data_IF_109344297739
#
_entry.id   IF_109344297739
#
_cell.length_a   1.000
_cell.length_b   1.000
_cell.length_c   1.000
_cell.angle_alpha   90.00
_cell.angle_beta   90.00
_cell.angle_gamma   90.00
#
_symmetry.space_group_name_H-M   'P 1'
#
loop_
_entity.id
_entity.type
_entity.pdbx_description
1 polymer ?
#
# COMPACT_ATOMS: atom_id res chain seq x y z
N UNK A 1 -30.98 -10.41 -4.77
CA UNK A 1 -31.38 -9.17 -5.05
C UNK A 1 -31.10 -7.83 -4.00
N UNK A 2 -29.96 -7.09 -4.66
CA UNK A 2 -29.65 -6.31 -3.95
C UNK A 2 -30.36 -5.06 -3.09
N UNK A 3 -31.91 -4.88 -3.62
CA UNK A 3 -32.91 -3.78 -3.46
C UNK A 3 -33.42 -4.65 -2.13
N UNK A 4 -33.10 -5.25 -1.44
CA UNK A 4 -34.08 -5.95 -0.75
C UNK A 4 -33.33 -5.31 1.03
N UNK A 5 -32.41 -5.10 0.76
CA UNK A 5 -31.35 -4.89 2.47
C UNK A 5 -30.69 -3.38 2.13
N UNK A 6 -31.05 -1.98 3.04
CA UNK A 6 -30.30 -0.86 2.95
C UNK A 6 -28.94 -1.44 2.67
N UNK A 7 -27.89 -0.19 2.89
CA UNK A 7 -27.11 -0.27 2.69
C UNK A 7 -26.33 -0.52 4.51
N UNK A 8 -26.86 0.00 5.21
CA UNK A 8 -27.04 -0.17 6.68
C UNK A 8 -27.26 -1.35 7.34
N UNK A 9 -28.71 -1.49 6.96
CA UNK A 9 -28.92 -3.06 7.20
C UNK A 9 -27.88 -4.00 6.96
N UNK A 10 -27.29 -4.05 5.98
CA UNK A 10 -26.72 -5.15 5.38
C UNK A 10 -25.03 -4.67 6.15
N UNK A 11 -24.47 -3.48 6.65
CA UNK A 11 -23.49 -3.12 7.72
C UNK A 11 -23.67 -3.65 8.97
N UNK A 12 -24.68 -3.99 9.22
CA UNK A 12 -25.64 -4.30 10.52
C UNK A 12 -25.17 -5.43 10.93
N UNK A 13 -25.89 -6.33 9.57
CA UNK A 13 -26.12 -7.70 9.42
C UNK A 13 -24.28 -8.27 9.44
N UNK A 14 -23.28 -7.56 8.37
CA UNK A 14 -21.98 -8.25 9.19
C UNK A 14 -21.39 -7.75 10.48
N UNK A 15 -21.56 -6.35 10.83
CA UNK A 15 -21.28 -5.96 11.82
C UNK A 15 -21.60 -6.93 13.23
N UNK A 16 -22.84 -7.62 12.97
CA UNK A 16 -23.40 -9.09 14.00
C UNK A 16 -22.41 -10.27 13.65
N UNK A 17 -21.61 -10.52 12.55
CA UNK A 17 -20.56 -11.74 12.08
C UNK A 17 -21.42 -12.25 10.91
N UNK A 18 -22.63 -12.19 10.56
CA UNK A 18 -23.35 -12.33 9.37
C UNK A 18 -22.29 -12.59 8.18
N UNK A 19 -21.19 -13.73 8.11
CA UNK A 19 -20.63 -14.14 6.86
C UNK A 19 -20.62 -13.77 5.60
N UNK A 20 -22.18 -13.44 4.89
CA UNK A 20 -22.58 -13.84 3.50
C UNK A 20 -22.91 -11.94 3.60
N UNK A 21 -22.82 -11.07 4.55
CA UNK A 21 -23.16 -9.76 4.76
C UNK A 21 -21.61 -9.30 4.38
N UNK A 22 -20.83 -9.50 5.52
CA UNK A 22 -19.27 -9.39 5.68
C UNK A 22 -18.67 -10.13 4.45
N UNK A 23 -19.00 -10.49 3.54
CA UNK A 23 -18.69 -10.81 2.11
C UNK A 23 -19.46 -9.63 1.06
N UNK A 24 -20.53 -9.53 1.46
CA UNK A 24 -21.38 -8.68 0.04
C UNK A 24 -21.03 -7.20 0.42
N UNK A 25 -20.99 -6.88 1.66
CA UNK A 25 -19.87 -5.35 2.44
C UNK A 25 -18.82 -5.18 1.26
N UNK A 26 -17.69 -6.30 1.49
CA UNK A 26 -16.74 -5.99 1.30
C UNK A 26 -16.66 -6.40 -0.29
N UNK A 27 -17.00 -6.90 -0.90
CA UNK A 27 -17.72 -6.75 -2.97
C UNK A 27 -18.14 -5.55 -3.49
N UNK A 28 -19.20 -4.96 -2.39
CA UNK A 28 -19.43 -3.92 -2.77
C UNK A 28 -18.56 -2.79 -2.60
N UNK A 29 -17.52 -2.93 -1.79
CA UNK A 29 -16.74 -1.46 -1.67
C UNK A 29 -14.78 -2.15 -2.16
N UNK A 30 -15.19 -3.37 -3.13
CA UNK A 30 -14.12 -3.61 -3.05
C UNK A 30 -12.79 -2.59 -4.26
N UNK A 31 -13.66 -1.66 -4.90
CA UNK A 31 -13.05 -0.22 -5.19
C UNK A 31 -12.09 0.90 -4.51
N UNK A 32 -12.97 0.83 -3.11
CA UNK A 32 -12.91 2.11 -2.08
C UNK A 32 -11.65 1.03 -1.90
N UNK A 33 -11.24 0.08 -1.38
CA UNK A 33 -10.36 -0.83 -0.56
C UNK A 33 -9.30 -0.37 -1.77
N UNK A 34 -9.27 -1.00 -2.62
CA UNK A 34 -8.20 -0.58 -3.72
C UNK A 34 -8.01 0.55 -4.31
N UNK A 35 -8.37 1.75 -3.95
CA UNK A 35 -8.26 3.22 -3.96
C UNK A 35 -7.00 3.33 -2.85
N UNK A 36 -7.53 3.03 -2.00
CA UNK A 36 -6.74 3.19 -1.03
C UNK A 36 -5.23 2.91 -0.97
N UNK A 37 -5.32 1.15 -1.30
CA UNK A 37 -4.17 0.24 -1.25
C UNK A 37 -3.10 0.94 -2.17
N UNK A 38 -3.48 1.58 -3.17
CA UNK A 38 -2.60 1.86 -4.21
C UNK A 38 -1.94 3.22 -3.61
N UNK A 39 -2.18 3.75 -2.69
CA UNK A 39 -0.91 4.88 -2.16
C UNK A 39 0.04 4.35 -1.59
N UNK A 40 0.03 3.18 -1.47
CA UNK A 40 0.67 2.36 -0.49
C UNK A 40 2.01 1.39 -1.89
N UNK A 41 1.62 1.54 -2.56
CA UNK A 41 2.26 1.04 -4.27
C UNK A 41 4.31 1.56 -3.87
N UNK A 42 4.73 0.35 -4.34
CA UNK A 42 6.35 1.06 -4.18
C UNK A 42 6.52 1.24 -3.41
N UNK A 43 6.43 0.51 -1.92
CA UNK A 43 7.06 0.71 -0.32
C UNK A 43 7.25 -0.76 -0.25
N UNK A 44 7.55 -2.01 -1.27
CA UNK A 44 8.06 -3.15 -0.90
C UNK A 44 7.28 -4.31 0.05
N UNK A 45 6.19 -3.94 -0.30
CA UNK A 45 5.22 -5.09 -0.09
C UNK A 45 4.50 -5.30 -1.66
N UNK A 46 4.04 -6.46 -2.21
CA UNK A 46 2.68 -7.09 -2.54
C UNK A 46 1.25 -6.25 -3.17
N UNK A 47 1.28 -5.81 -4.17
CA UNK A 47 -0.08 -5.29 -4.11
C UNK A 47 -1.22 -6.35 -3.40
N UNK A 48 -1.20 -7.70 -3.61
CA UNK A 48 -2.16 -8.50 -3.25
C UNK A 48 -2.04 -8.48 -1.83
N UNK A 49 -0.77 -8.71 -0.77
CA UNK A 49 -0.25 -8.14 0.80
C UNK A 49 -1.62 -6.74 0.98
N UNK A 50 -1.38 -5.80 0.24
CA UNK A 50 -1.67 -4.47 0.70
C UNK A 50 -3.36 -4.66 0.58
N UNK A 51 -3.57 -5.10 -0.42
CA UNK A 51 -5.31 -5.64 -0.28
C UNK A 51 -5.15 -6.74 0.99
N UNK A 52 -5.21 -7.36 1.35
CA UNK A 52 -5.53 -8.38 2.19
C UNK A 52 -5.28 -7.22 3.72
N UNK A 53 -4.05 -6.42 3.51
CA UNK A 53 -4.29 -5.39 4.94
C UNK A 53 -5.23 -4.66 4.80
N UNK A 54 -5.60 -3.77 3.72
CA UNK A 54 -6.67 -3.29 3.52
C UNK A 54 -8.03 -3.80 3.79
N UNK A 55 -8.25 -5.32 3.56
CA UNK A 55 -9.60 -5.88 3.80
C UNK A 55 -9.76 -6.07 5.41
N UNK A 56 -8.99 -6.38 6.07
CA UNK A 56 -8.68 -6.38 7.37
C UNK A 56 -8.96 -4.81 7.89
N UNK A 57 -8.91 -3.75 7.45
CA UNK A 57 -8.96 -2.86 7.95
C UNK A 57 -10.53 -2.44 7.88
N UNK A 58 -11.06 -2.52 6.62
CA UNK A 58 -12.12 -2.40 6.21
C UNK A 58 -12.79 -3.48 7.27
N UNK A 59 -12.35 -4.36 7.64
CA UNK A 59 -13.77 -5.33 8.26
C UNK A 59 -13.46 -4.90 9.54
N UNK A 60 -12.33 -3.92 9.96
CA UNK A 60 -12.28 -3.24 11.35
C UNK A 60 -13.63 -2.29 11.33
N UNK A 61 -13.23 -1.57 10.50
CA UNK A 61 -14.58 -0.70 9.92
C UNK A 61 -15.85 -0.83 10.43
N UNK A 62 -16.18 -2.28 9.80
CA UNK A 62 -17.31 -2.64 9.53
C UNK A 62 -17.85 -2.82 11.05
N UNK A 63 -16.92 -3.30 12.01
CA UNK A 63 -17.22 -3.80 13.28
C UNK A 63 -17.45 -2.87 13.83
N UNK A 64 -16.71 -1.61 14.06
CA UNK A 64 -16.67 -0.67 14.83
C UNK A 64 -17.56 0.67 14.24
N UNK A 65 -17.97 0.82 13.47
CA UNK A 65 -19.01 1.56 12.80
C UNK A 65 -20.33 1.49 13.12
N UNK A 66 -20.71 2.96 13.55
CA UNK A 66 -21.60 3.16 14.73
C UNK A 66 -22.59 4.31 13.69
N UNK A 67 -24.12 4.12 13.03
CA UNK A 67 -24.62 5.35 12.23
C UNK A 67 -24.80 6.28 13.43
N UNK A 68 -25.04 6.34 14.62
CA UNK A 68 -24.76 7.43 15.60
C UNK A 68 -23.75 8.61 15.21
N UNK A 69 -22.67 7.83 14.57
CA UNK A 69 -21.99 9.23 14.56
C UNK A 69 -21.96 10.44 13.35
N UNK A 70 -23.09 9.81 12.56
CA UNK A 70 -23.36 11.40 11.59
C UNK A 70 -22.65 11.20 10.76
N UNK A 71 -21.83 10.78 9.89
CA UNK A 71 -20.94 10.21 8.98
C UNK A 71 -21.29 9.34 8.05
N UNK A 72 -21.06 8.81 6.75
CA UNK A 72 -20.68 8.19 6.17
C UNK A 72 -19.95 6.94 6.28
N UNK A 73 -20.61 5.96 5.85
CA UNK A 73 -19.35 4.39 6.07
C UNK A 73 -17.93 4.53 5.23
N UNK A 74 -18.36 4.90 4.16
CA UNK A 74 -16.68 4.87 3.13
C UNK A 74 -15.92 6.17 4.09
N UNK A 75 -16.35 7.37 4.93
CA UNK A 75 -15.58 8.76 5.17
C UNK A 75 -14.76 7.77 6.25
N UNK A 76 -15.81 7.30 6.94
CA UNK A 76 -15.18 6.37 8.64
C UNK A 76 -14.21 4.83 7.91
N UNK A 77 -14.36 4.65 6.83
CA UNK A 77 -13.36 3.11 6.53
C UNK A 77 -12.08 3.66 5.81
N UNK A 78 -12.22 4.63 5.36
CA UNK A 78 -10.98 5.15 4.57
C UNK A 78 -9.64 5.08 5.51
N UNK A 79 -9.67 5.92 6.47
CA UNK A 79 -8.84 6.11 7.85
C UNK A 79 -8.33 4.76 8.31
N UNK A 80 -9.61 4.04 8.24
CA UNK A 80 -9.38 2.88 9.08
C UNK A 80 -8.58 1.62 8.03
N UNK A 81 -8.72 1.76 6.86
CA UNK A 81 -8.04 1.11 5.78
C UNK A 81 -6.57 1.12 5.47
N UNK A 82 -6.72 2.81 5.65
CA UNK A 82 -5.02 3.34 5.33
C UNK A 82 -4.29 3.04 6.90
N UNK A 83 -5.21 3.52 7.87
CA UNK A 83 -3.96 2.75 9.31
C UNK A 83 -3.39 1.43 9.54
N UNK A 84 -4.00 0.14 9.20
CA UNK A 84 -4.18 -0.71 9.15
C UNK A 84 -3.09 -1.04 8.05
N UNK A 85 -3.09 -0.38 7.18
CA UNK A 85 -1.68 -0.57 5.92
C UNK A 85 -0.28 0.30 6.58
N UNK A 86 -0.40 1.14 7.56
CA UNK A 86 0.52 2.20 7.66
C UNK A 86 1.40 1.50 9.22
N UNK A 87 0.54 0.76 9.96
CA UNK A 87 0.45 0.01 11.31
C UNK A 87 1.51 -1.35 10.79
N UNK A 88 1.20 -1.74 9.77
CA UNK A 88 2.14 -3.31 9.05
C UNK A 88 2.91 -2.68 8.36
N UNK A 89 3.39 -1.57 8.17
CA UNK A 89 4.69 -0.83 7.20
C UNK A 89 5.59 -0.03 8.57
N UNK A 90 4.55 0.13 9.61
CA UNK A 90 5.29 0.50 10.81
C UNK A 90 6.35 -0.24 11.15
N UNK A 91 5.67 -1.11 11.78
CA UNK A 91 5.98 -2.22 12.66
C UNK A 91 6.83 -3.90 12.18
N UNK A 92 6.06 -4.09 11.14
CA UNK A 92 6.72 -5.69 10.06
C UNK A 92 7.21 -5.28 8.94
N UNK A 93 6.97 -3.95 7.90
CA UNK A 93 7.25 -4.03 6.78
C UNK A 93 8.36 -2.85 6.67
N UNK A 94 8.78 -1.87 8.01
CA UNK A 94 10.16 -0.94 7.60
C UNK A 94 11.24 -1.83 7.37
N UNK A 95 11.37 -2.53 8.54
CA UNK A 95 12.97 -3.59 7.99
C UNK A 95 13.09 -3.71 6.94
N UNK A 96 12.50 -4.21 6.78
CA UNK A 96 12.44 -5.42 4.98
C UNK A 96 12.49 -4.33 4.38
N UNK A 97 11.51 -3.36 4.01
CA UNK A 97 11.64 -2.32 2.95
C UNK A 97 12.89 -1.36 3.18
N UNK A 98 13.63 -1.28 4.76
CA UNK A 98 14.62 -0.31 4.92
C UNK A 98 15.98 -1.14 4.20
N UNK A 99 15.93 -2.29 4.05
CA UNK A 99 16.83 -3.20 3.99
C UNK A 99 16.89 -3.16 2.60
N UNK A 100 15.63 -3.31 1.92
CA UNK A 100 15.63 -3.59 0.51
C UNK A 100 15.98 -2.04 -0.46
N UNK A 101 15.97 -1.43 0.20
CA UNK A 101 15.71 0.02 -0.11
C UNK A 101 17.47 0.83 -0.02
N UNK A 102 17.71 0.23 0.93
CA UNK A 102 20.00 0.40 1.20
C UNK A 102 20.16 -0.29 0.23
N UNK A 103 20.12 -1.77 -0.37
CA UNK A 103 21.10 -2.51 -0.88
C UNK A 103 20.69 -2.18 -2.52
N UNK A 104 19.63 -1.44 -2.81
CA UNK A 104 18.95 -1.20 -4.15
C UNK A 104 20.04 0.22 -4.26
N UNK A 105 19.92 0.95 -3.22
CA UNK A 105 20.75 2.00 -3.40
C UNK A 105 22.31 2.02 -3.29
N UNK A 106 22.70 1.06 -2.66
CA UNK A 106 24.23 0.86 -2.73
C UNK A 106 24.56 0.46 -4.07
N UNK A 107 23.80 -0.77 -4.69
CA UNK A 107 23.68 -0.87 -6.07
C UNK A 107 23.93 -0.31 -6.97
N UNK A 108 22.49 0.79 -6.80
CA UNK A 108 22.82 2.22 -7.84
C UNK A 108 23.75 2.95 -7.88
N UNK A 109 24.24 3.15 -6.44
CA UNK A 109 25.43 3.76 -6.54
C UNK A 109 26.91 3.20 -6.77
N UNK A 110 26.96 2.32 -6.88
CA UNK A 110 27.92 1.66 -7.33
C UNK A 110 28.01 1.35 -8.86
N UNK A 111 26.74 0.91 -9.41
CA UNK A 111 26.60 1.37 -10.98
C UNK A 111 26.67 2.82 -11.25
N UNK A 112 26.30 3.52 -10.57
CA UNK A 112 26.24 5.13 -11.04
C UNK A 112 28.10 5.46 -11.17
N UNK A 113 28.86 5.03 -10.40
CA UNK A 113 30.06 5.47 -10.28
C UNK A 113 31.20 4.57 -11.21
N UNK A 114 30.74 3.38 -11.83
CA UNK A 114 31.36 2.56 -12.59
C UNK A 114 30.84 2.89 -13.70
N UNK A 115 29.38 3.29 -14.21
CA UNK A 115 29.07 4.34 -15.65
C UNK A 115 29.79 5.12 -16.07
N UNK A 116 29.86 6.00 -14.77
CA UNK A 116 30.32 7.27 -15.04
C UNK A 116 32.19 7.46 -15.42
N UNK A 117 32.53 6.09 -14.83
CA UNK A 117 34.02 5.90 -14.98
C UNK A 117 34.11 5.78 -16.37
N UNK A 118 33.36 4.91 -17.01
CA UNK A 118 33.33 4.10 -18.36
C UNK A 118 32.82 4.95 -19.78
N UNK A 119 32.03 5.32 -19.11
CA UNK A 119 31.39 6.53 -20.11
C UNK A 119 31.79 7.94 -20.31
N UNK A 120 32.31 8.33 -18.63
CA UNK A 120 33.24 9.97 -19.29
C UNK A 120 32.18 11.02 -18.82
N UNK A 121 30.83 9.87 -18.48
CA UNK A 121 29.58 11.49 -18.39
C UNK A 121 28.91 10.64 -17.60
N UNK A 122 27.62 11.42 -16.60
CA UNK A 122 26.53 10.72 -15.98
C UNK A 122 25.50 9.80 -17.01
N UNK A 123 25.73 8.58 -16.26
CA UNK A 123 24.52 7.58 -16.89
C UNK A 123 23.35 7.92 -16.87
N UNK A 124 22.45 7.48 -17.87
CA UNK A 124 21.50 7.67 -18.32
C UNK A 124 20.46 6.85 -16.96
N UNK A 125 19.00 6.84 -16.82
CA UNK A 125 18.47 6.33 -15.88
C UNK A 125 18.16 4.82 -16.54
N UNK A 126 18.05 4.58 -18.04
CA UNK A 126 17.86 3.52 -19.01
C UNK A 126 19.43 2.83 -19.07
N UNK A 127 20.65 3.15 -18.85
CA UNK A 127 21.49 2.98 -18.72
C UNK A 127 22.40 2.22 -17.06
N UNK A 128 21.79 2.72 -15.80
CA UNK A 128 21.68 2.19 -14.41
C UNK A 128 20.46 0.98 -14.39
N UNK A 129 19.29 1.22 -15.26
CA UNK A 129 18.29 0.07 -15.30
C UNK A 129 18.86 -1.22 -15.85
N UNK A 130 20.11 -0.86 -17.09
CA UNK A 130 20.26 -1.90 -17.81
C UNK A 130 21.48 -2.66 -16.18
N UNK A 131 22.26 -1.72 -15.92
CA UNK A 131 23.47 -2.63 -15.29
C UNK A 131 22.74 -3.17 -14.16
N UNK A 132 21.99 -2.43 -13.11
CA UNK A 132 21.50 -3.01 -11.80
C UNK A 132 20.31 -3.96 -12.12
N UNK A 133 19.58 -4.15 -13.48
CA UNK A 133 18.71 -4.80 -13.09
C UNK A 133 17.14 -4.64 -12.70
N UNK A 134 17.02 -3.33 -12.11
CA UNK A 134 16.22 -2.74 -11.37
C UNK A 134 15.38 -1.83 -12.33
N UNK A 135 14.22 -2.01 -11.95
CA UNK A 135 13.33 -0.76 -12.83
C UNK A 135 13.55 0.97 -12.82
N UNK A 136 13.11 1.76 -13.91
CA UNK A 136 13.28 2.90 -13.94
C UNK A 136 12.85 3.13 -12.26
N UNK A 137 11.35 3.21 -11.92
CA UNK A 137 10.92 3.75 -10.75
C UNK A 137 11.60 2.96 -9.30
N UNK A 138 12.14 2.03 -9.13
CA UNK A 138 13.04 1.48 -8.24
C UNK A 138 14.01 2.71 -8.06
N UNK A 139 14.68 2.70 -8.78
CA UNK A 139 15.85 3.31 -9.21
C UNK A 139 16.04 4.65 -8.47
N UNK A 140 14.97 5.18 -8.79
CA UNK A 140 14.15 6.96 -8.28
C UNK A 140 14.00 6.57 -6.76
N UNK A 141 13.13 5.69 -6.50
CA UNK A 141 12.88 5.24 -5.41
C UNK A 141 14.28 4.88 -4.14
N UNK A 142 15.11 4.45 -4.38
CA UNK A 142 16.22 3.91 -3.81
C UNK A 142 17.42 5.05 -3.61
N UNK A 143 17.48 5.75 -5.09
CA UNK A 143 17.99 7.61 -4.85
C UNK A 143 17.90 8.27 -3.36
N UNK A 144 16.17 8.34 -3.57
CA UNK A 144 15.32 9.11 -2.98
C UNK A 144 15.72 9.18 -0.79
N UNK A 145 15.65 7.37 -1.09
CA UNK A 145 15.96 6.98 0.49
C UNK A 145 17.22 6.67 0.62
N UNK A 146 18.59 6.67 -0.37
CA UNK A 146 19.95 6.92 -0.05
C UNK A 146 20.20 7.84 0.62
N UNK A 147 19.47 8.87 0.02
CA UNK A 147 20.14 10.59 0.28
C UNK A 147 20.21 10.85 1.87
N UNK A 148 21.30 11.43 2.29
CA UNK A 148 21.48 11.63 3.52
C UNK A 148 20.88 12.76 4.23
N UNK A 149 20.30 12.10 5.24
CA UNK A 149 19.57 13.43 5.96
C UNK A 149 21.09 14.64 6.56
N UNK A 150 20.93 14.83 6.43
CA UNK A 150 21.67 16.07 7.32
C UNK A 150 20.99 16.60 8.24
#
# INVERSE_FOLDING_TARGET
MSGTLSDLDLLEAARNGDSRACEQVLEENNGLIWSVVRRYYGRGVEPDDLYQLGCLGFLKAVRGFDQSYGTQFSTYAVPKIAGEIRRFLRDDGPVKVSRGLKERGMSVRNARSKLSTQLGREPTLSELAQDTGLSPEEIASAETAAEPVI
#
